data_IF_353273701962
#
_entry.id   IF_353273701962
#
_cell.length_a   1.000
_cell.length_b   1.000
_cell.length_c   1.000
_cell.angle_alpha   90.00
_cell.angle_beta   90.00
_cell.angle_gamma   90.00
#
_symmetry.space_group_name_H-M   'P 1'
#
loop_
_entity.id
_entity.type
_entity.pdbx_description
1 polymer ?
#
# COMPACT_ATOMS: atom_id res chain seq x y z
N UNK A 1 -22.79 -40.17 -9.42
CA UNK A 1 -22.92 -39.10 -10.19
C UNK A 1 -22.80 -38.02 -8.98
N UNK A 2 -21.63 -36.94 -9.43
CA UNK A 2 -21.15 -36.13 -8.23
C UNK A 2 -19.77 -35.61 -8.55
N UNK A 3 -18.88 -36.51 -8.84
CA UNK A 3 -16.85 -36.28 -9.14
C UNK A 3 -16.71 -35.49 -10.47
N UNK A 4 -17.18 -35.98 -11.43
CA UNK A 4 -16.98 -35.50 -12.94
C UNK A 4 -17.66 -33.91 -12.82
N UNK A 5 -18.83 -33.62 -12.42
CA UNK A 5 -19.35 -32.59 -12.28
C UNK A 5 -18.32 -31.53 -11.48
N UNK A 6 -18.08 -31.89 -9.93
CA UNK A 6 -17.07 -31.25 -9.61
C UNK A 6 -15.82 -30.97 -10.04
N UNK A 7 -15.24 -31.87 -10.28
CA UNK A 7 -13.91 -31.67 -11.43
C UNK A 7 -14.39 -30.74 -12.70
N UNK A 8 -14.96 -30.84 -13.25
CA UNK A 8 -15.41 -30.08 -14.24
C UNK A 8 -15.56 -28.68 -14.16
N UNK A 9 -16.34 -28.29 -12.61
CA UNK A 9 -16.44 -26.96 -12.16
C UNK A 9 -14.62 -26.40 -11.69
N UNK A 10 -14.20 -27.48 -10.87
CA UNK A 10 -12.48 -26.56 -10.75
C UNK A 10 -12.09 -26.97 -12.26
N UNK A 11 -12.03 -27.33 -12.91
CA UNK A 11 -10.83 -27.36 -14.10
C UNK A 11 -11.37 -26.05 -14.97
N UNK A 12 -12.84 -25.92 -14.78
CA UNK A 12 -12.97 -24.55 -15.69
C UNK A 12 -12.85 -23.07 -14.81
N UNK A 13 -13.08 -23.46 -13.13
CA UNK A 13 -12.63 -22.14 -12.39
C UNK A 13 -11.10 -21.68 -12.59
N UNK A 14 -10.30 -22.97 -12.44
CA UNK A 14 -8.90 -23.43 -13.12
C UNK A 14 -8.17 -22.80 -14.36
N UNK A 15 -9.19 -23.26 -15.43
CA UNK A 15 -8.77 -22.20 -16.26
C UNK A 15 -9.05 -20.91 -16.93
N UNK A 16 -10.00 -20.41 -16.29
CA UNK A 16 -10.26 -18.40 -16.21
C UNK A 16 -9.44 -18.23 -15.31
N UNK A 17 -8.76 -19.44 -13.98
CA UNK A 17 -7.97 -18.48 -13.53
C UNK A 17 -6.67 -18.67 -13.95
N UNK A 18 -6.22 -19.59 -14.63
CA UNK A 18 -4.78 -19.72 -15.71
C UNK A 18 -5.00 -18.87 -16.87
N UNK A 19 -5.88 -18.48 -17.48
CA UNK A 19 -5.93 -18.24 -18.45
C UNK A 19 -6.08 -16.09 -18.67
N UNK A 20 -7.23 -16.24 -17.41
CA UNK A 20 -7.71 -14.55 -16.91
C UNK A 20 -7.19 -14.18 -16.30
N UNK A 21 -6.51 -14.66 -15.14
CA UNK A 21 -6.48 -13.56 -13.97
C UNK A 21 -4.49 -13.76 -13.81
N UNK A 22 -4.20 -14.87 -14.01
CA UNK A 22 -2.63 -15.20 -13.50
C UNK A 22 -2.05 -13.72 -14.75
N UNK A 23 -2.47 -14.19 -15.79
CA UNK A 23 -1.78 -12.95 -16.62
C UNK A 23 -1.81 -11.65 -16.86
N UNK A 24 -2.89 -11.39 -15.87
CA UNK A 24 -3.44 -9.54 -15.84
C UNK A 24 -3.42 -9.61 -13.67
N UNK A 25 -2.44 -10.08 -13.20
CA UNK A 25 -2.39 -10.44 -12.03
C UNK A 25 -2.04 -8.87 -11.39
N UNK A 26 -1.20 -8.37 -12.19
CA UNK A 26 -0.38 -7.06 -11.65
C UNK A 26 -1.60 -6.16 -12.16
N UNK A 27 -2.42 -5.63 -12.90
CA UNK A 27 -2.97 -4.80 -13.17
C UNK A 27 -4.42 -5.25 -12.39
N UNK A 28 -4.71 -6.39 -11.75
CA UNK A 28 -5.72 -6.30 -11.17
C UNK A 28 -5.53 -5.85 -9.62
N UNK A 29 -4.27 -6.34 -9.08
CA UNK A 29 -4.06 -5.41 -8.08
C UNK A 29 -3.78 -4.18 -8.06
N UNK A 30 -3.24 -3.36 -9.13
CA UNK A 30 -3.20 -1.98 -9.11
C UNK A 30 -4.55 -1.89 -8.68
N UNK A 31 -5.75 -1.94 -9.42
CA UNK A 31 -7.00 -1.48 -9.51
C UNK A 31 -7.21 -2.21 -8.50
N UNK A 32 -7.14 -2.57 -7.75
CA UNK A 32 -7.80 -3.08 -6.62
C UNK A 32 -7.20 -3.08 -5.09
N UNK A 33 -5.93 -1.91 -5.23
CA UNK A 33 -5.37 -1.16 -4.45
C UNK A 33 -5.91 0.46 -4.63
N UNK A 34 -6.17 0.73 -5.64
CA UNK A 34 -6.94 2.17 -5.71
C UNK A 34 -8.00 2.41 -5.61
N UNK A 35 -8.99 0.89 -5.82
CA UNK A 35 -10.40 1.28 -5.52
C UNK A 35 -10.80 1.23 -3.68
N UNK A 36 -9.19 0.34 -3.03
CA UNK A 36 -9.57 -0.08 -1.77
C UNK A 36 -8.77 1.51 -1.04
N UNK A 37 -8.02 2.13 -1.52
CA UNK A 37 -7.67 3.40 -0.94
C UNK A 37 -8.62 4.39 -0.76
N UNK A 38 -9.26 4.28 -2.30
CA UNK A 38 -10.38 5.90 -2.48
C UNK A 38 -11.62 5.10 -1.69
N UNK A 39 -11.62 3.89 -1.50
CA UNK A 39 -12.98 3.80 -0.32
C UNK A 39 -12.49 3.77 0.81
N UNK A 40 -11.32 3.69 1.37
CA UNK A 40 -11.21 3.56 2.77
C UNK A 40 -11.20 5.25 2.84
N UNK A 41 -10.15 6.34 2.35
CA UNK A 41 -10.18 7.82 2.15
C UNK A 41 -11.74 8.00 2.28
N UNK A 42 -12.91 7.61 1.97
CA UNK A 42 -14.22 8.09 1.83
C UNK A 42 -14.51 8.07 3.35
N UNK A 43 -14.36 6.35 3.54
CA UNK A 43 -15.24 6.01 4.90
C UNK A 43 -14.30 6.81 6.40
N UNK A 44 -13.16 7.03 6.07
CA UNK A 44 -12.71 7.91 7.38
C UNK A 44 -12.71 9.68 7.08
N UNK A 45 -13.23 9.60 5.74
CA UNK A 45 -12.82 11.57 5.86
C UNK A 45 -12.00 12.02 5.74
N UNK A 46 -11.14 11.41 4.70
CA UNK A 46 -10.20 12.15 4.25
C UNK A 46 -8.92 11.88 6.20
N UNK A 47 -9.12 10.99 6.25
CA UNK A 47 -8.33 11.05 7.77
C UNK A 47 -6.67 11.68 7.76
N UNK A 48 -6.15 11.33 6.37
CA UNK A 48 -4.45 11.94 6.04
C UNK A 48 -4.49 13.37 6.32
N UNK A 49 -5.59 13.76 5.53
CA UNK A 49 -5.51 15.55 5.56
C UNK A 49 -6.00 16.11 6.75
N UNK A 50 -6.86 15.19 7.54
CA UNK A 50 -7.79 15.74 8.58
C UNK A 50 -6.86 16.19 9.70
N UNK A 51 -6.24 14.93 9.90
CA UNK A 51 -5.23 14.44 11.00
C UNK A 51 -4.12 15.13 11.00
N UNK A 52 -3.21 15.15 9.83
CA UNK A 52 -1.89 15.67 9.30
C UNK A 52 -1.75 16.58 10.18
N UNK A 53 -2.27 17.96 10.53
CA UNK A 53 -1.94 18.97 11.26
C UNK A 53 -1.99 18.51 12.96
N UNK A 54 -2.79 17.68 13.25
CA UNK A 54 -2.29 17.35 14.59
C UNK A 54 -0.64 16.37 14.53
N UNK A 55 -1.09 15.66 13.87
CA UNK A 55 0.56 14.92 13.84
C UNK A 55 1.78 15.64 13.78
N UNK A 56 1.87 16.71 13.06
CA UNK A 56 2.56 17.54 13.25
C UNK A 56 3.03 18.71 14.80
N UNK A 57 1.47 18.84 15.30
CA UNK A 57 1.92 19.36 16.96
C UNK A 57 2.51 18.14 17.91
N UNK A 58 1.68 16.90 17.86
CA UNK A 58 2.19 16.01 18.56
C UNK A 58 3.62 15.50 18.01
N UNK A 59 4.21 15.80 16.96
CA UNK A 59 5.94 15.31 16.84
C UNK A 59 6.25 16.43 17.20
N UNK A 60 6.38 17.85 17.29
CA UNK A 60 7.01 18.69 18.01
C UNK A 60 6.68 19.01 19.32
N UNK A 61 5.44 18.43 19.75
CA UNK A 61 5.69 18.60 21.28
C UNK A 61 6.84 17.86 22.15
N UNK A 62 7.78 18.39 23.13
CA UNK A 62 8.61 17.80 23.59
C UNK A 62 7.85 17.25 24.62
N UNK A 63 8.56 15.50 24.61
CA UNK A 63 8.27 14.95 25.51
C UNK A 63 8.73 14.99 26.90
N UNK A 64 8.23 15.72 27.74
CA UNK A 64 8.13 16.44 29.01
C UNK A 64 7.88 15.25 30.04
N UNK A 65 7.78 14.08 29.83
CA UNK A 65 7.48 12.52 30.97
C UNK A 65 8.41 11.55 30.77
N UNK A 66 9.66 11.68 31.42
CA UNK A 66 10.35 10.78 31.57
C UNK A 66 9.57 8.87 31.88
N UNK A 67 9.76 8.13 30.84
CA UNK A 67 9.99 6.55 31.85
C UNK A 67 11.02 6.03 30.29
N UNK A 68 12.12 5.46 30.99
CA UNK A 68 13.63 4.97 29.87
C UNK A 68 12.63 3.71 28.70
N UNK A 69 11.19 3.60 28.69
CA UNK A 69 10.78 1.98 28.20
C UNK A 69 9.70 2.77 26.72
N UNK A 70 9.84 4.47 26.79
CA UNK A 70 8.60 4.81 25.95
C UNK A 70 9.50 5.48 24.92
N UNK A 71 9.83 4.56 23.35
CA UNK A 71 9.79 5.30 22.47
C UNK A 71 9.18 6.98 21.77
N UNK A 72 9.96 8.12 21.27
CA UNK A 72 9.12 9.28 20.95
C UNK A 72 8.75 9.11 20.17
N UNK A 73 7.30 9.45 19.85
CA UNK A 73 6.21 9.38 18.31
C UNK A 73 7.08 9.72 17.44
N UNK A 74 7.99 11.05 17.45
CA UNK A 74 9.20 10.35 16.07
C UNK A 74 10.04 10.14 15.81
N UNK A 75 10.38 9.16 17.29
CA UNK A 75 11.28 7.76 17.28
C UNK A 75 10.49 6.74 16.25
N UNK A 76 9.01 6.94 16.71
CA UNK A 76 8.06 5.73 16.46
C UNK A 76 8.04 5.91 14.64
N UNK A 77 7.88 6.84 14.69
CA UNK A 77 7.20 7.14 12.68
C UNK A 77 8.97 7.13 12.44
N UNK A 78 9.95 7.61 12.91
CA UNK A 78 10.93 6.87 11.82
C UNK A 78 11.79 6.17 11.73
N UNK A 79 11.27 4.89 13.05
CA UNK A 79 11.52 3.62 12.98
C UNK A 79 10.61 2.87 11.72
N UNK A 80 8.97 3.40 11.78
CA UNK A 80 7.80 3.23 10.52
C UNK A 80 8.29 3.59 9.60
N UNK A 81 9.39 4.69 8.95
CA UNK A 81 9.32 5.44 7.96
C UNK A 81 10.86 4.15 7.33
N UNK A 82 11.45 4.39 8.20
CA UNK A 82 13.03 3.02 7.95
C UNK A 82 12.48 2.06 7.43
N UNK A 83 11.29 1.18 7.50
CA UNK A 83 11.27 0.01 7.66
C UNK A 83 10.21 0.02 6.37
N UNK A 84 10.31 1.58 5.64
CA UNK A 84 9.31 1.38 4.44
C UNK A 84 9.91 1.79 3.38
N UNK A 85 11.10 2.52 3.93
CA UNK A 85 11.90 3.58 2.75
C UNK A 85 13.01 2.19 2.66
N UNK A 86 13.31 1.83 1.55
CA UNK A 86 14.65 1.22 0.94
C UNK A 86 15.46 1.55 -0.09
N UNK A 87 16.26 0.99 -0.57
CA UNK A 87 17.13 0.79 -1.77
C UNK A 87 15.97 0.46 -2.74
N UNK A 88 15.21 -0.78 -3.05
CA UNK A 88 13.85 -0.99 -4.02
C UNK A 88 13.08 0.36 -4.15
N UNK A 89 12.61 1.26 -2.96
CA UNK A 89 11.79 2.40 -3.62
C UNK A 89 12.97 3.49 -4.45
N UNK A 90 13.88 3.42 -4.36
CA UNK A 90 14.92 4.53 -5.05
C UNK A 90 15.05 3.94 -6.17
N UNK A 91 15.54 2.68 -6.70
CA UNK A 91 16.06 2.16 -7.58
C UNK A 91 14.89 1.73 -8.44
N UNK A 92 13.91 2.17 -7.69
CA UNK A 92 11.62 2.00 -8.46
C UNK A 92 11.51 2.86 -9.00
N UNK A 93 12.01 4.69 -8.53
CA UNK A 93 11.35 5.59 -8.68
C UNK A 93 12.22 6.10 -9.82
N UNK A 94 13.95 5.91 -9.78
CA UNK A 94 14.89 5.68 -10.89
C UNK A 94 14.75 5.01 -12.10
N UNK A 95 14.17 3.60 -11.93
CA UNK A 95 13.52 2.84 -12.76
C UNK A 95 12.13 3.94 -13.91
N UNK A 96 11.45 3.94 -13.18
CA UNK A 96 10.03 4.99 -13.55
C UNK A 96 10.55 6.21 -14.18
N UNK A 97 11.39 6.68 -13.93
CA UNK A 97 11.72 8.04 -14.37
C UNK A 97 12.43 7.57 -15.71
N UNK A 98 13.39 6.72 -15.41
CA UNK A 98 14.12 6.55 -16.70
C UNK A 98 12.92 6.37 -17.99
N UNK A 99 12.16 5.64 -17.60
CA UNK A 99 11.21 5.00 -18.62
C UNK A 99 10.27 5.46 -18.97
N UNK A 100 10.01 6.47 -17.96
CA UNK A 100 8.14 7.08 -17.92
C UNK A 100 8.35 8.78 -18.05
N UNK A 101 9.62 9.28 -18.06
CA UNK A 101 9.90 10.00 -17.97
C UNK A 101 9.61 10.86 -16.37
N UNK A 102 8.90 12.61 -16.46
CA UNK A 102 9.41 13.09 -15.40
C UNK A 102 7.63 13.27 -14.95
N UNK A 103 6.70 12.43 -15.71
CA UNK A 103 5.40 12.15 -15.27
C UNK A 103 5.02 10.85 -14.47
N UNK A 104 6.10 9.74 -14.28
CA UNK A 104 6.33 8.65 -13.28
C UNK A 104 6.06 9.37 -11.99
N UNK A 105 6.79 10.36 -11.72
CA UNK A 105 6.51 11.31 -10.46
C UNK A 105 5.33 11.56 -9.65
N UNK A 106 4.27 12.16 -10.42
CA UNK A 106 3.13 12.38 -10.22
C UNK A 106 2.10 11.52 -10.01
N UNK A 107 2.60 9.92 -10.62
CA UNK A 107 1.76 8.72 -10.37
C UNK A 107 2.08 8.19 -8.89
N UNK A 108 3.26 8.05 -8.55
CA UNK A 108 3.80 7.85 -6.97
C UNK A 108 2.74 8.87 -5.97
#
# INVERSE_FOLDING_TARGET
MNLDIMLGFANKASDVIASKIVPNTDTIMVVLLIVCGIYYSFLTRFVQFRMLSSVFKILTEKNEGHTKEHISPFQALMISTASRVGIGNIAGISLALATGGAGALFWM
#
